data_IF_338972987818
#
_entry.id   IF_338972987818
#
_cell.length_a   1.000
_cell.length_b   1.000
_cell.length_c   1.000
_cell.angle_alpha   90.00
_cell.angle_beta   90.00
_cell.angle_gamma   90.00
#
_symmetry.space_group_name_H-M   'P 1'
#
loop_
_entity.id
_entity.type
_entity.pdbx_description
1 polymer ?
#
# COMPACT_ATOMS: atom_id res chain seq x y z
N UNK A 1 -1.16 -18.70 -34.07
CA UNK A 1 -1.70 -19.54 -32.88
C UNK A 1 -1.45 -18.02 -31.29
N UNK A 2 -2.39 -17.88 -30.97
CA UNK A 2 -2.29 -17.16 -29.90
C UNK A 2 -1.75 -17.31 -28.97
N UNK A 3 -0.92 -16.19 -28.15
CA UNK A 3 -0.19 -16.26 -27.02
C UNK A 3 -0.95 -16.08 -25.57
N UNK A 4 -0.59 -17.27 -24.72
CA UNK A 4 -1.19 -17.27 -23.33
C UNK A 4 -1.58 -15.59 -22.95
N UNK A 5 -2.64 -15.40 -22.37
CA UNK A 5 -2.67 -13.93 -21.81
C UNK A 5 -4.18 -13.67 -21.24
N UNK A 6 -4.76 -12.28 -21.19
CA UNK A 6 -6.28 -11.84 -21.07
C UNK A 6 -6.65 -11.20 -22.17
N UNK A 7 -7.72 -11.51 -22.51
CA UNK A 7 -8.46 -10.95 -23.68
C UNK A 7 -9.84 -10.52 -23.53
N UNK A 8 -10.17 -9.32 -24.08
CA UNK A 8 -11.64 -8.90 -24.16
C UNK A 8 -12.28 -9.48 -25.65
N UNK A 9 -13.66 -9.56 -25.62
CA UNK A 9 -13.98 -9.87 -26.53
C UNK A 9 -15.03 -9.03 -26.75
N UNK A 10 -15.86 -8.62 -28.24
CA UNK A 10 -16.87 -7.83 -28.72
C UNK A 10 -18.09 -7.37 -27.97
N UNK A 11 -18.42 -8.69 -26.79
CA UNK A 11 -19.54 -8.14 -25.99
C UNK A 11 -19.03 -8.12 -24.64
N UNK A 12 -17.98 -7.76 -24.54
CA UNK A 12 -17.04 -7.13 -23.50
C UNK A 12 -16.57 -8.22 -21.94
N UNK A 13 -16.76 -9.64 -22.50
CA UNK A 13 -16.73 -10.63 -21.48
C UNK A 13 -14.96 -10.64 -21.35
N UNK A 14 -14.65 -11.10 -20.49
CA UNK A 14 -12.74 -11.05 -20.28
C UNK A 14 -12.68 -12.34 -20.11
N UNK A 15 -11.65 -13.03 -20.53
CA UNK A 15 -11.72 -14.14 -20.75
C UNK A 15 -9.63 -14.53 -20.94
N UNK A 16 -9.61 -15.48 -19.73
CA UNK A 16 -8.29 -15.42 -19.77
C UNK A 16 -8.18 -16.89 -20.77
N UNK A 17 -6.75 -17.12 -21.70
CA UNK A 17 -6.93 -17.84 -22.71
C UNK A 17 -5.29 -18.30 -22.04
N UNK A 18 -5.21 -19.87 -22.16
CA UNK A 18 -3.92 -20.35 -21.82
C UNK A 18 -4.27 -21.92 -23.00
N UNK A 19 -3.06 -21.88 -23.91
CA UNK A 19 -3.32 -23.13 -25.29
C UNK A 19 -1.70 -23.45 -24.74
N UNK A 20 -1.63 -24.84 -25.24
CA UNK A 20 -0.52 -25.55 -25.57
C UNK A 20 -0.97 -26.14 -27.17
N UNK A 21 -0.16 -26.96 -27.52
CA UNK A 21 0.17 -27.64 -29.26
C UNK A 21 -1.05 -28.25 -29.30
N UNK A 22 -2.13 -28.81 -28.50
CA UNK A 22 -3.18 -29.97 -28.63
C UNK A 22 -4.61 -29.30 -27.62
N UNK A 23 -4.34 -28.26 -27.17
CA UNK A 23 -5.84 -28.19 -26.05
C UNK A 23 -5.39 -26.23 -26.03
N UNK A 24 -6.47 -26.04 -25.99
CA UNK A 24 -6.62 -24.34 -25.37
C UNK A 24 -8.12 -24.53 -24.59
N UNK A 25 -7.71 -23.63 -22.93
CA UNK A 25 -8.86 -23.12 -22.25
C UNK A 25 -8.88 -21.60 -22.29
N UNK A 26 -10.11 -21.72 -21.81
CA UNK A 26 -11.12 -20.34 -22.10
C UNK A 26 -11.60 -20.20 -20.76
N UNK A 27 -11.46 -19.45 -19.59
CA UNK A 27 -12.15 -19.09 -18.72
C UNK A 27 -12.55 -17.22 -18.70
N UNK A 28 -14.40 -17.32 -18.34
CA UNK A 28 -14.60 -15.92 -18.41
C UNK A 28 -15.64 -16.35 -16.89
N UNK A 29 -16.56 -15.26 -16.92
CA UNK A 29 -17.16 -14.80 -15.91
C UNK A 29 -18.36 -14.49 -16.26
N UNK A 30 -19.74 -15.50 -15.93
CA UNK A 30 -20.88 -14.84 -16.30
C UNK A 30 -21.22 -14.69 -15.45
N UNK A 31 -21.78 -13.12 -15.49
CA UNK A 31 -21.97 -12.42 -14.43
C UNK A 31 -23.55 -12.56 -14.16
N UNK A 32 -24.54 -13.39 -14.75
CA UNK A 32 -26.01 -13.25 -14.27
C UNK A 32 -26.26 -14.55 -12.86
N UNK A 33 -25.23 -15.04 -13.67
CA UNK A 33 -25.25 -16.64 -12.27
C UNK A 33 -24.18 -16.52 -11.18
N UNK A 34 -23.39 -15.51 -11.39
CA UNK A 34 -21.95 -15.42 -10.73
C UNK A 34 -21.23 -16.58 -10.50
N UNK A 35 -20.92 -17.14 -11.45
CA UNK A 35 -20.27 -18.33 -12.05
C UNK A 35 -18.72 -18.21 -13.08
N UNK A 36 -18.35 -18.61 -12.34
CA UNK A 36 -16.91 -18.91 -13.59
C UNK A 36 -16.98 -20.34 -14.41
N UNK A 37 -17.34 -19.48 -15.87
CA UNK A 37 -17.23 -20.96 -16.91
C UNK A 37 -15.84 -21.29 -17.48
N UNK A 38 -15.28 -22.48 -17.40
CA UNK A 38 -14.32 -23.28 -18.22
C UNK A 38 -14.87 -23.81 -19.36
N UNK A 39 -14.23 -23.73 -20.53
CA UNK A 39 -14.48 -24.20 -21.53
C UNK A 39 -12.91 -24.63 -22.35
N UNK A 40 -12.64 -26.07 -22.68
CA UNK A 40 -11.90 -26.85 -22.84
C UNK A 40 -12.16 -27.50 -24.45
N UNK A 41 -11.28 -26.73 -25.19
CA UNK A 41 -11.06 -26.76 -26.91
C UNK A 41 -10.04 -27.80 -27.00
N UNK A 42 -10.58 -29.02 -27.82
CA UNK A 42 -9.17 -29.34 -28.21
C UNK A 42 -8.83 -29.17 -29.62
N UNK A 43 -7.68 -28.59 -29.74
CA UNK A 43 -7.46 -28.27 -31.44
C UNK A 43 -6.65 -28.87 -32.31
N UNK A 44 -6.92 -30.35 -31.78
CA UNK A 44 -6.91 -31.21 -33.06
C UNK A 44 -8.13 -31.54 -33.53
N UNK A 45 -9.25 -31.34 -33.12
CA UNK A 45 -10.75 -31.27 -33.54
C UNK A 45 -10.80 -29.98 -34.34
N UNK A 46 -11.62 -30.22 -35.44
CA UNK A 46 -11.81 -29.35 -36.86
C UNK A 46 -12.84 -28.07 -35.73
N UNK A 47 -13.56 -28.23 -35.31
CA UNK A 47 -14.65 -27.38 -34.66
C UNK A 47 -14.28 -26.75 -33.79
N UNK A 48 -13.46 -27.11 -32.51
CA UNK A 48 -12.50 -26.50 -31.65
C UNK A 48 -12.08 -25.74 -31.94
N UNK A 49 -11.02 -26.01 -33.73
CA UNK A 49 -10.14 -25.31 -34.15
C UNK A 49 -10.55 -23.90 -34.37
N UNK A 50 -11.96 -24.29 -35.13
CA UNK A 50 -12.61 -23.16 -35.78
C UNK A 50 -12.91 -22.01 -34.33
N UNK A 51 -13.69 -22.69 -33.51
CA UNK A 51 -14.11 -21.94 -32.07
C UNK A 51 -12.75 -21.33 -31.77
N UNK A 52 -11.39 -21.50 -31.26
CA UNK A 52 -10.79 -20.95 -31.51
C UNK A 52 -10.54 -19.89 -31.98
N UNK A 53 -9.95 -20.24 -33.38
CA UNK A 53 -9.83 -18.84 -34.08
C UNK A 53 -10.93 -17.69 -34.77
N UNK A 54 -11.86 -17.84 -34.41
CA UNK A 54 -13.38 -17.16 -33.83
C UNK A 54 -12.90 -16.09 -32.84
N UNK A 55 -12.58 -17.05 -31.78
CA UNK A 55 -12.50 -16.32 -30.30
C UNK A 55 -11.30 -15.43 -30.12
N UNK A 56 -10.41 -15.76 -31.38
CA UNK A 56 -8.97 -15.38 -31.11
C UNK A 56 -9.18 -13.77 -32.27
N UNK A 57 -9.93 -13.93 -33.54
CA UNK A 57 -9.70 -13.23 -33.98
C UNK A 57 -10.65 -11.73 -33.69
N UNK A 58 -11.58 -12.06 -32.70
CA UNK A 58 -13.02 -10.84 -32.26
C UNK A 58 -12.46 -10.42 -30.90
N UNK A 59 -11.19 -11.19 -30.49
CA UNK A 59 -10.97 -10.58 -29.28
C UNK A 59 -9.56 -9.84 -29.06
N UNK A 60 -9.69 -8.52 -28.08
CA UNK A 60 -8.58 -7.84 -27.83
C UNK A 60 -7.88 -8.51 -27.10
N UNK A 61 -6.16 -8.39 -26.92
CA UNK A 61 -5.30 -9.29 -26.17
C UNK A 61 -5.62 -7.56 -24.88
N UNK A 62 -5.11 -8.08 -23.78
CA UNK A 62 -4.58 -7.24 -23.05
C UNK A 62 -3.56 -7.75 -22.23
N UNK A 63 -2.06 -7.15 -21.98
CA UNK A 63 -0.65 -7.78 -21.26
C UNK A 63 -1.78 -7.28 -19.98
N UNK A 64 -1.44 -8.17 -19.00
CA UNK A 64 -1.29 -7.79 -17.31
C UNK A 64 -0.71 -6.58 -17.08
N UNK A 65 0.25 -6.45 -17.41
CA UNK A 65 0.41 -4.73 -17.04
C UNK A 65 -0.93 -3.37 -17.89
N UNK A 66 -1.72 -3.93 -19.07
CA UNK A 66 -2.76 -3.09 -19.35
C UNK A 66 -3.89 -3.43 -18.58
N UNK A 67 -4.23 -4.56 -18.12
CA UNK A 67 -4.84 -4.78 -16.95
C UNK A 67 -4.52 -4.45 -15.72
N UNK A 68 -3.83 -4.31 -15.42
CA UNK A 68 -3.33 -3.81 -14.19
C UNK A 68 -3.38 -2.14 -14.44
N UNK A 69 -3.07 -1.69 -15.61
CA UNK A 69 -3.20 0.04 -15.41
C UNK A 69 -4.65 0.33 -15.58
N UNK A 70 -5.60 -0.26 -15.81
CA UNK A 70 -7.25 0.38 -16.18
C UNK A 70 -7.72 0.11 -14.46
N UNK A 71 -7.13 -0.71 -13.52
CA UNK A 71 -7.73 0.08 -12.41
C UNK A 71 -7.54 -1.23 -11.05
N UNK A 72 -7.75 -1.05 -9.67
CA UNK A 72 -7.12 -1.26 -8.44
C UNK A 72 -7.18 -2.51 -8.22
N UNK A 73 -6.44 -3.59 -8.25
CA UNK A 73 -5.86 -4.62 -7.46
C UNK A 73 -6.74 -6.10 -7.47
N UNK A 74 -5.46 -6.87 -8.41
CA UNK A 74 -5.71 -8.44 -8.11
C UNK A 74 -5.51 -9.20 -7.21
N UNK A 75 -6.51 -9.59 -6.28
CA UNK A 75 -6.40 -10.38 -4.53
C UNK A 75 -5.42 -11.51 -4.67
N UNK A 76 -4.58 -11.61 -6.07
CA UNK A 76 -3.60 -13.26 -5.89
C UNK A 76 -2.37 -12.82 -7.00
N UNK A 77 -1.53 -14.02 -6.84
CA UNK A 77 -0.22 -13.86 -7.18
C UNK A 77 -0.75 -14.47 -9.23
N UNK A 78 0.05 -13.62 -9.62
CA UNK A 78 -0.15 -13.51 -11.30
C UNK A 78 0.67 -14.41 -11.72
N UNK A 79 1.80 -15.11 -11.31
CA UNK A 79 2.49 -16.80 -11.35
C UNK A 79 1.93 -17.39 -11.39
N UNK A 80 0.83 -17.59 -10.41
CA UNK A 80 -0.20 -18.42 -10.02
C UNK A 80 -1.34 -18.84 -10.92
N UNK A 81 -1.77 -17.84 -11.20
CA UNK A 81 -2.77 -17.10 -12.73
C UNK A 81 -2.55 -18.15 -13.54
N UNK A 82 -1.26 -18.76 -14.02
CA UNK A 82 -0.37 -19.22 -15.25
C UNK A 82 -0.88 -20.57 -14.95
N UNK A 83 -1.05 -21.17 -14.12
CA UNK A 83 -1.55 -22.45 -13.58
C UNK A 83 -3.17 -22.50 -13.55
N UNK A 84 -3.97 -23.72 -14.13
CA UNK A 84 -5.27 -24.27 -14.39
C UNK A 84 -5.83 -23.95 -13.22
N UNK A 85 -5.47 -24.25 -12.03
CA UNK A 85 -5.86 -24.48 -10.71
C UNK A 85 -6.68 -23.54 -9.76
N UNK A 86 -6.51 -22.03 -10.16
CA UNK A 86 -7.28 -21.26 -9.24
C UNK A 86 -8.28 -20.60 -9.76
N UNK A 87 -9.62 -21.00 -9.72
CA UNK A 87 -10.73 -20.72 -9.94
C UNK A 87 -11.41 -19.76 -9.56
N UNK A 88 -11.42 -20.16 -8.23
CA UNK A 88 -12.23 -18.94 -7.20
C UNK A 88 -11.03 -17.26 -7.47
N UNK A 89 -9.97 -17.50 -8.07
CA UNK A 89 -9.12 -16.23 -7.86
C UNK A 89 -9.70 -15.35 -9.08
N UNK A 90 -9.48 -16.47 -10.21
CA UNK A 90 -9.92 -15.69 -12.05
C UNK A 90 -11.05 -15.40 -11.60
N UNK A 91 -12.23 -15.83 -10.77
CA UNK A 91 -13.41 -15.37 -10.81
C UNK A 91 -13.71 -13.55 -9.83
N UNK A 92 -12.55 -13.31 -8.92
CA UNK A 92 -12.69 -12.18 -8.61
C UNK A 92 -11.63 -11.39 -9.35
N UNK A 93 -10.88 -11.51 -9.88
CA UNK A 93 -10.34 -10.38 -10.93
C UNK A 93 -11.19 -10.02 -12.37
N UNK A 94 -11.89 -10.91 -12.79
CA UNK A 94 -13.01 -10.35 -13.88
C UNK A 94 -14.27 -10.09 -13.03
N UNK A 95 -14.60 -9.78 -11.72
CA UNK A 95 -15.35 -9.52 -11.10
C UNK A 95 -15.14 -7.77 -10.75
N UNK A 96 -13.95 -7.56 -10.34
CA UNK A 96 -12.89 -6.42 -10.45
C UNK A 96 -13.05 -5.73 -11.90
N UNK A 97 -12.74 -6.47 -12.61
CA UNK A 97 -13.03 -5.67 -14.11
C UNK A 97 -14.13 -5.42 -14.40
N UNK A 98 -14.98 -6.19 -14.15
CA UNK A 98 -16.40 -5.99 -14.46
C UNK A 98 -16.81 -4.62 -13.33
N UNK A 99 -16.63 -4.44 -12.09
CA UNK A 99 -17.08 -3.49 -11.47
C UNK A 99 -16.55 -1.92 -12.12
N UNK A 100 -15.27 -2.44 -12.66
CA UNK A 100 -14.27 -0.85 -12.82
C UNK A 100 -15.16 -0.62 -14.24
N UNK A 101 -15.51 -1.31 -14.69
CA UNK A 101 -16.68 -1.03 -15.77
C UNK A 101 -17.85 -0.25 -15.71
N UNK A 102 -18.43 -0.55 -14.45
CA UNK A 102 -19.75 -0.60 -14.22
C UNK A 102 -19.68 1.15 -13.13
N UNK A 103 -18.84 1.02 -12.44
CA UNK A 103 -18.17 2.35 -12.07
C UNK A 103 -17.81 3.14 -13.26
N UNK A 104 -17.93 3.26 -14.16
CA UNK A 104 -17.66 4.51 -15.38
C UNK A 104 -16.34 4.29 -15.45
N UNK A 105 -15.44 4.04 -14.90
CA UNK A 105 -13.76 4.00 -14.91
C UNK A 105 -13.61 4.01 -16.03
N UNK A 106 -13.69 2.72 -16.88
CA UNK A 106 -13.52 2.83 -18.19
C UNK A 106 -13.75 3.51 -19.43
N UNK A 107 -14.81 4.45 -19.10
CA UNK A 107 -15.93 5.40 -20.08
C UNK A 107 -15.25 7.03 -19.91
N UNK A 108 -13.93 7.55 -20.30
CA UNK A 108 -13.90 8.66 -20.54
C UNK A 108 -15.45 9.13 -21.45
N UNK A 109 -16.37 9.28 -20.54
CA UNK A 109 -17.42 10.74 -21.22
C UNK A 109 -18.40 10.36 -20.19
N UNK A 110 -19.00 11.35 -19.40
CA UNK A 110 -19.98 11.77 -18.93
C UNK A 110 -21.48 10.86 -18.76
N UNK A 111 -21.61 10.50 -16.87
CA UNK A 111 -22.49 10.77 -16.50
C UNK A 111 -22.58 10.06 -15.26
N UNK A 112 -23.33 10.85 -13.91
CA UNK A 112 -23.65 10.78 -13.00
C UNK A 112 -24.43 9.52 -12.12
N UNK A 113 -24.73 8.57 -11.42
CA UNK A 113 -25.70 8.42 -10.22
C UNK A 113 -25.26 7.04 -9.56
N UNK A 114 -25.64 6.67 -8.45
CA UNK A 114 -26.11 7.25 -7.48
C UNK A 114 -25.63 6.10 -6.02
N UNK A 115 -25.77 6.55 -5.27
CA UNK A 115 -25.18 5.68 -4.14
C UNK A 115 -26.48 4.61 -3.59
N UNK A 116 -26.76 3.34 -3.31
CA UNK A 116 -27.33 2.05 -2.55
C UNK A 116 -27.09 2.77 -0.91
N UNK A 117 -28.33 2.32 -0.01
CA UNK A 117 -28.66 2.78 1.40
C UNK A 117 -27.17 1.59 2.04
N UNK A 118 -26.45 2.27 2.99
CA UNK A 118 -25.49 1.69 3.96
C UNK A 118 -26.57 1.18 5.18
N UNK A 119 -25.77 0.14 5.73
CA UNK A 119 -26.80 -0.46 7.06
C UNK A 119 -26.79 0.85 8.55
N UNK A 120 -27.48 0.64 9.16
CA UNK A 120 -28.11 1.29 10.17
C UNK A 120 -26.83 1.93 11.22
N UNK A 121 -26.51 3.03 11.12
CA UNK A 121 -25.01 3.72 11.46
C UNK A 121 -24.89 3.12 13.52
N UNK A 122 -25.63 2.04 13.96
CA UNK A 122 -25.49 1.98 15.51
C UNK A 122 -24.79 0.82 15.34
N UNK A 123 -24.11 -0.02 14.75
CA UNK A 123 -23.08 -1.62 14.10
C UNK A 123 -21.91 -1.57 13.68
N UNK A 124 -21.47 0.00 13.05
CA UNK A 124 -20.47 0.18 12.39
C UNK A 124 -19.65 0.75 12.60
N UNK A 125 -19.33 0.79 14.64
CA UNK A 125 -18.22 1.45 14.56
C UNK A 125 -16.98 0.53 15.45
N UNK A 126 -17.64 -0.92 15.26
CA UNK A 126 -17.27 -2.01 15.58
C UNK A 126 -16.07 -2.61 14.44
N UNK A 127 -16.82 -2.22 13.09
CA UNK A 127 -15.92 -3.03 11.73
C UNK A 127 -14.49 -1.68 11.74
N UNK A 128 -13.72 -2.40 11.21
CA UNK A 128 -12.18 -2.19 11.04
C UNK A 128 -12.39 -1.72 9.80
N UNK A 129 -12.34 -0.19 9.21
CA UNK A 129 -12.49 0.04 7.77
C UNK A 129 -11.51 -0.75 6.82
N UNK A 130 -11.50 -1.09 6.01
CA UNK A 130 -11.02 -1.73 4.82
C UNK A 130 -10.96 -0.52 3.15
N UNK A 131 -10.01 0.63 3.59
CA UNK A 131 -9.76 1.69 2.84
C UNK A 131 -9.38 1.57 1.57
N UNK A 132 -9.63 1.94 0.73
CA UNK A 132 -9.02 2.00 -0.85
C UNK A 132 -7.84 1.91 -0.78
N UNK A 133 -6.50 2.84 -0.09
CA UNK A 133 -5.35 3.36 -0.30
C UNK A 133 -4.63 1.61 0.37
N UNK A 134 -5.13 0.89 1.62
CA UNK A 134 -4.89 0.00 1.94
C UNK A 134 -5.02 -1.34 1.08
N UNK A 135 -6.17 -1.59 0.32
CA UNK A 135 -6.41 -2.34 -0.59
C UNK A 135 -5.71 -2.20 -2.09
N UNK A 136 -5.21 -0.60 -2.40
CA UNK A 136 -3.88 -0.78 -3.46
C UNK A 136 -2.56 -1.12 -2.86
N UNK A 137 -2.48 -0.92 -1.48
CA UNK A 137 -0.69 -1.60 -0.77
C UNK A 137 -0.94 -2.72 -0.70
N UNK A 138 -2.07 -3.89 -0.47
CA UNK A 138 -1.89 -4.87 -0.33
C UNK A 138 -1.90 -5.78 -1.25
N UNK A 139 -2.46 -5.10 -2.60
CA UNK A 139 -1.95 -5.68 -4.21
C UNK A 139 -0.63 -5.78 -4.99
N UNK A 140 -0.64 -4.63 -4.60
CA UNK A 140 0.91 -4.02 -4.86
C UNK A 140 1.77 -5.12 -4.05
N UNK A 141 1.56 -5.26 -2.83
CA UNK A 141 2.32 -6.19 -2.17
C UNK A 141 1.88 -7.75 -2.48
N UNK A 142 0.63 -8.37 -2.78
CA UNK A 142 0.82 -9.80 -3.42
C UNK A 142 1.19 -10.22 -4.55
N UNK A 143 1.43 -9.05 -5.71
CA UNK A 143 1.95 -9.15 -6.89
C UNK A 143 3.12 -9.38 -6.62
N UNK A 144 3.51 -9.17 -5.70
CA UNK A 144 5.38 -9.14 -5.55
C UNK A 144 6.14 -9.18 -7.28
N UNK A 145 5.50 -8.37 -8.19
CA UNK A 145 5.99 -8.53 -9.60
C UNK A 145 7.16 -7.40 -9.84
N UNK A 146 8.09 -8.03 -9.41
CA UNK A 146 9.05 -6.49 -9.54
C UNK A 146 9.20 -5.49 -10.73
N UNK A 147 8.42 -6.10 -11.96
CA UNK A 147 8.11 -5.23 -13.10
C UNK A 147 7.16 -4.36 -13.11
N UNK A 148 5.96 -4.76 -12.16
CA UNK A 148 4.75 -3.93 -12.15
C UNK A 148 5.14 -2.65 -10.90
N UNK A 149 5.72 -3.27 -10.09
CA UNK A 149 5.94 -2.04 -8.76
C UNK A 149 6.75 -1.08 -10.29
N UNK A 150 7.82 -1.75 -10.88
CA UNK A 150 8.27 -0.46 -11.88
C UNK A 150 7.41 0.77 -12.88
N UNK A 151 6.88 -0.61 -13.27
CA UNK A 151 5.63 0.45 -14.21
C UNK A 151 4.60 1.06 -13.59
N UNK A 152 4.39 0.65 -12.36
CA UNK A 152 3.51 1.51 -11.86
C UNK A 152 4.00 3.04 -11.03
N UNK A 153 5.18 2.92 -10.16
CA UNK A 153 6.16 3.91 -10.60
C UNK A 153 6.39 4.77 -11.09
N UNK A 154 6.41 4.17 -12.17
CA UNK A 154 6.69 5.20 -13.51
C UNK A 154 5.85 5.98 -13.99
N UNK A 155 4.45 5.32 -13.89
CA UNK A 155 3.28 5.66 -14.34
C UNK A 155 2.70 6.60 -13.29
N UNK A 156 2.92 6.85 -12.17
CA UNK A 156 3.05 7.48 -10.95
C UNK A 156 3.68 8.93 -11.08
N UNK A 157 4.60 8.58 -11.05
CA UNK A 157 5.77 9.79 -11.23
C UNK A 157 5.73 11.04 -12.09
N UNK A 158 4.29 10.39 -13.05
CA UNK A 158 3.68 11.58 -13.67
C UNK A 158 2.73 12.93 -12.78
N UNK A 159 3.17 14.16 -12.70
CA UNK A 159 2.49 14.76 -11.65
C UNK A 159 0.05 14.63 -11.67
N UNK A 160 0.09 14.66 -12.83
CA UNK A 160 -1.20 14.39 -13.08
C UNK A 160 -1.81 13.38 -12.58
N UNK A 161 -0.78 12.11 -12.56
CA UNK A 161 -1.16 10.43 -12.07
C UNK A 161 -0.95 10.47 -10.84
N UNK A 162 -0.29 10.87 -10.36
CA UNK A 162 -0.06 11.25 -8.76
C UNK A 162 -0.87 11.86 -8.33
N UNK A 163 -1.89 12.81 -8.47
CA UNK A 163 -3.08 13.08 -8.12
C UNK A 163 -4.02 12.02 -7.71
N UNK A 164 -4.23 10.77 -8.61
CA UNK A 164 -4.17 9.67 -7.87
C UNK A 164 -4.43 9.14 -6.75
N UNK A 165 -3.07 8.85 -5.75
CA UNK A 165 -2.79 9.52 -4.69
C UNK A 165 -3.35 10.14 -3.77
N UNK A 166 -3.75 11.36 -4.20
CA UNK A 166 -3.92 12.73 -3.13
C UNK A 166 -5.77 12.04 -3.13
N UNK A 167 -6.89 11.28 -4.33
CA UNK A 167 -7.54 11.54 -4.29
C UNK A 167 -7.68 9.67 -3.35
N UNK A 168 -7.29 8.66 -3.78
CA UNK A 168 -7.25 7.71 -2.66
C UNK A 168 -6.62 7.94 -1.23
N UNK A 169 -5.83 9.16 -0.97
CA UNK A 169 -5.70 9.14 0.51
C UNK A 169 -6.50 10.06 0.62
N UNK A 170 -7.32 10.97 0.60
CA UNK A 170 -8.48 11.57 1.21
C UNK A 170 -9.20 11.03 1.39
N UNK A 171 -9.68 10.15 0.71
CA UNK A 171 -10.94 8.72 0.75
C UNK A 171 -10.41 8.25 1.64
N UNK A 172 -9.41 7.34 1.90
CA UNK A 172 -9.11 6.52 2.57
C UNK A 172 -8.97 6.80 4.28
N UNK A 173 -8.36 8.23 3.98
CA UNK A 173 -8.59 9.16 5.71
C UNK A 173 -10.00 8.88 6.13
N UNK A 174 -10.78 9.99 5.22
CA UNK A 174 -12.42 9.83 5.39
C UNK A 174 -12.82 8.71 6.04
N UNK A 175 -12.56 7.76 4.99
CA UNK A 175 -12.81 6.14 6.37
C UNK A 175 -12.76 5.91 6.85
N UNK A 176 -11.53 5.73 7.21
CA UNK A 176 -10.73 5.20 8.22
C UNK A 176 -10.89 5.87 9.39
N UNK A 177 -11.33 7.57 9.49
CA UNK A 177 -11.88 8.65 10.81
C UNK A 177 -12.89 7.83 11.17
N UNK A 178 -14.18 6.66 10.40
CA UNK A 178 -15.01 6.32 11.23
C UNK A 178 -14.85 5.35 12.58
N UNK A 179 -12.96 4.70 12.26
CA UNK A 179 -12.99 3.79 13.43
C UNK A 179 -12.58 4.52 14.64
N UNK A 180 -13.42 4.05 15.98
CA UNK A 180 -13.41 4.41 17.03
C UNK A 180 -12.56 3.17 17.49
N UNK A 181 -11.59 3.33 18.34
CA UNK A 181 -10.68 2.57 19.81
C UNK A 181 -10.07 3.08 20.35
N UNK A 182 -9.96 4.45 20.97
CA UNK A 182 -9.15 5.22 21.36
C UNK A 182 -8.31 5.06 22.56
N UNK A 183 -8.72 3.83 23.12
CA UNK A 183 -8.60 2.55 24.34
C UNK A 183 -7.66 1.73 24.26
N UNK A 184 -7.78 1.54 23.25
CA UNK A 184 -6.99 -0.04 22.70
C UNK A 184 -5.68 0.27 22.22
N UNK A 185 -4.67 -0.10 23.61
CA UNK A 185 -3.41 -0.28 23.07
C UNK A 185 -2.73 -0.73 21.23
N UNK A 186 -2.11 0.01 21.16
CA UNK A 186 -1.72 -0.05 19.53
C UNK A 186 -0.91 -1.76 19.51
N UNK A 187 -0.38 -2.03 20.22
CA UNK A 187 0.81 -3.47 20.41
C UNK A 187 0.13 -4.29 21.56
N UNK A 188 0.22 -5.33 21.44
CA UNK A 188 -0.50 -6.70 22.97
C UNK A 188 1.19 -6.66 23.41
N UNK A 189 1.13 -7.08 24.87
CA UNK A 189 1.66 -6.26 25.97
C UNK A 189 3.20 -7.22 25.33
N UNK A 190 4.40 -6.81 25.51
CA UNK A 190 5.23 -7.27 24.71
C UNK A 190 6.36 -7.84 26.10
N UNK A 191 6.74 -9.10 25.54
CA UNK A 191 7.61 -9.96 27.08
C UNK A 191 8.93 -9.08 26.83
N UNK A 192 9.21 -8.54 27.93
CA UNK A 192 10.41 -7.24 28.05
C UNK A 192 11.68 -7.32 27.37
N UNK A 193 11.87 -8.34 26.98
CA UNK A 193 13.63 -8.83 26.02
C UNK A 193 13.64 -9.22 24.75
N UNK A 194 12.27 -9.29 23.85
CA UNK A 194 12.03 -10.18 22.85
C UNK A 194 13.36 -9.53 21.57
N UNK A 195 13.29 -8.15 21.84
CA UNK A 195 14.25 -7.48 20.72
C UNK A 195 15.17 -6.89 21.01
N UNK A 196 15.81 -7.06 22.63
CA UNK A 196 16.93 -6.67 23.12
C UNK A 196 17.90 -7.80 23.00
N UNK A 197 17.14 -8.99 22.48
CA UNK A 197 18.63 -10.11 21.92
C UNK A 197 19.23 -9.84 20.72
N UNK A 198 18.71 -8.38 20.02
CA UNK A 198 19.31 -8.09 18.76
C UNK A 198 20.23 -7.26 18.70
N UNK A 199 20.27 -6.51 19.85
CA UNK A 199 21.32 -5.42 20.25
C UNK A 199 22.96 -5.78 19.74
N UNK A 200 23.99 -4.66 19.21
CA UNK A 200 25.13 -5.10 19.02
C UNK A 200 25.11 -6.27 17.42
N UNK A 201 24.29 -6.59 17.58
CA UNK A 201 23.96 -7.93 16.29
C UNK A 201 23.70 -6.76 14.64
N UNK A 202 24.70 -7.50 13.59
CA UNK A 202 24.57 -6.90 12.54
C UNK A 202 23.06 -7.14 11.44
N UNK A 203 22.44 -8.44 11.98
CA UNK A 203 21.23 -8.88 10.98
C UNK A 203 20.02 -10.14 11.74
N UNK A 204 19.05 -9.88 11.56
CA UNK A 204 18.60 -9.49 11.08
C UNK A 204 18.06 -7.77 10.67
N UNK A 205 18.99 -6.83 10.01
CA UNK A 205 18.60 -5.67 9.86
C UNK A 205 17.78 -5.00 10.64
N UNK A 206 16.19 -5.28 10.09
CA UNK A 206 15.23 -4.27 10.96
C UNK A 206 15.50 -4.67 12.68
N UNK A 207 15.70 -5.83 12.88
CA UNK A 207 15.67 -6.42 13.91
C UNK A 207 16.45 -5.67 14.73
N UNK A 208 17.35 -5.32 14.26
CA UNK A 208 18.98 -4.97 15.20
C UNK A 208 18.68 -3.15 15.11
N UNK A 209 18.43 -2.64 13.85
CA UNK A 209 17.92 -1.41 14.66
C UNK A 209 16.58 -0.99 15.13
N UNK A 210 15.88 -1.58 15.33
CA UNK A 210 14.76 -1.76 16.26
C UNK A 210 14.88 -1.97 17.82
N UNK A 211 16.26 -2.72 18.01
CA UNK A 211 16.84 -3.03 18.96
C UNK A 211 17.75 -2.11 19.46
N UNK A 212 19.01 -1.22 18.48
CA UNK A 212 19.49 0.10 18.85
C UNK A 212 18.75 0.98 19.20
N UNK A 213 17.77 1.49 18.43
CA UNK A 213 17.02 3.25 18.76
C UNK A 213 16.39 3.13 19.70
N UNK A 214 15.51 1.25 20.83
CA UNK A 214 15.00 1.63 21.69
C UNK A 214 15.94 1.68 22.60
N UNK A 215 17.25 0.87 22.94
CA UNK A 215 18.19 1.53 23.44
C UNK A 215 18.74 2.31 24.05
N UNK A 216 19.16 3.37 22.67
CA UNK A 216 20.08 4.01 22.95
C UNK A 216 19.46 5.46 22.71
N UNK A 217 18.14 5.43 22.49
CA UNK A 217 17.03 7.24 22.14
C UNK A 217 15.22 6.72 22.69
N UNK A 218 14.83 6.00 23.96
CA UNK A 218 14.51 6.45 24.66
C UNK A 218 14.36 7.36 25.77
N UNK A 219 13.64 8.63 24.92
CA UNK A 219 14.42 9.66 25.92
C UNK A 219 15.71 10.58 25.66
N UNK A 220 15.98 10.05 24.35
CA UNK A 220 17.51 10.81 23.90
C UNK A 220 17.23 11.22 22.51
N UNK A 221 17.80 12.06 21.96
CA UNK A 221 17.65 12.95 20.89
C UNK A 221 18.63 12.48 19.86
N UNK A 222 18.26 12.20 18.66
CA UNK A 222 19.21 11.33 17.84
C UNK A 222 19.64 12.75 16.72
N UNK A 223 20.97 13.34 17.00
CA UNK A 223 20.86 14.32 15.64
C UNK A 223 21.18 13.20 14.40
N UNK A 224 20.51 14.17 13.08
CA UNK A 224 21.27 13.77 11.76
C UNK A 224 22.40 14.43 11.75
N UNK A 225 23.71 13.72 11.36
CA UNK A 225 24.40 14.53 10.59
C UNK A 225 24.31 15.89 9.56
N UNK A 226 23.67 16.91 9.75
CA UNK A 226 23.72 18.17 8.38
C UNK A 226 22.60 18.97 9.02
N UNK A 227 23.00 20.32 9.18
CA UNK A 227 22.43 21.61 9.83
C UNK A 227 20.96 21.60 9.36
N UNK A 228 20.17 21.14 8.57
CA UNK A 228 19.03 21.21 8.00
C UNK A 228 17.91 20.19 8.53
N UNK A 229 18.34 19.12 8.95
CA UNK A 229 17.34 18.00 9.35
C UNK A 229 17.26 17.68 11.33
N UNK A 230 16.16 18.15 11.41
CA UNK A 230 15.71 17.69 13.02
C UNK A 230 15.68 16.65 12.99
N UNK A 231 16.14 16.19 14.54
CA UNK A 231 16.63 14.53 14.44
C UNK A 231 15.32 13.81 15.10
N UNK A 232 15.53 12.89 15.61
CA UNK A 232 14.36 11.71 16.08
C UNK A 232 14.22 11.00 17.32
N UNK A 233 13.13 10.67 17.92
CA UNK A 233 13.31 10.26 19.13
C UNK A 233 12.85 9.28 18.63
N UNK A 234 12.80 7.57 19.55
CA UNK A 234 12.46 6.01 19.33
C UNK A 234 11.22 6.48 20.48
N UNK A 235 9.69 6.15 20.10
CA UNK A 235 8.38 5.73 20.98
C UNK A 235 7.82 4.30 20.94
N UNK A 236 7.63 3.78 19.99
CA UNK A 236 7.49 2.53 19.74
C UNK A 236 7.98 1.54 18.47
N UNK A 237 7.57 0.22 18.53
CA UNK A 237 8.24 -0.57 17.26
C UNK A 237 6.80 -1.45 16.77
N UNK A 238 7.01 -1.72 15.55
CA UNK A 238 5.80 -2.88 15.33
C UNK A 238 4.75 -2.53 15.98
N UNK A 239 3.96 -1.28 15.65
CA UNK A 239 2.55 -0.55 16.23
C UNK A 239 1.58 -1.18 14.98
N UNK A 240 0.08 -1.54 15.46
CA UNK A 240 -1.13 -1.89 14.55
C UNK A 240 -1.86 -0.60 14.92
N UNK A 241 -2.37 0.58 13.52
CA UNK A 241 -3.25 1.15 13.83
C UNK A 241 -5.15 0.23 13.66
N UNK A 242 -4.93 -0.57 12.99
CA UNK A 242 -6.12 -1.03 13.32
C UNK A 242 -6.04 -2.04 14.62
N UNK A 243 -5.37 -2.21 15.40
CA UNK A 243 -5.54 -2.97 16.72
C UNK A 243 -6.95 -3.38 17.29
N UNK A 244 -7.19 -4.10 17.70
CA UNK A 244 -8.84 -4.33 18.68
C UNK A 244 -8.48 -5.53 19.42
N UNK A 245 -8.91 -5.11 20.55
CA UNK A 245 -8.81 -7.07 21.37
C UNK A 245 -10.37 -7.24 21.44
N UNK A 246 -10.56 -8.44 21.14
CA UNK A 246 -11.77 -9.41 21.54
C UNK A 246 -11.86 -9.49 19.81
N UNK A 247 -11.25 -9.97 18.83
CA UNK A 247 -11.20 -10.24 17.16
C UNK A 247 -12.38 -9.51 16.78
N UNK A 248 -12.32 -8.14 16.69
CA UNK A 248 -12.94 -7.22 15.65
C UNK A 248 -12.73 -7.75 14.01
N UNK A 249 -13.76 -6.92 13.26
CA UNK A 249 -14.30 -7.73 12.08
C UNK A 249 -13.62 -6.97 11.20
N UNK A 250 -12.87 -6.77 10.08
CA UNK A 250 -13.01 -5.88 8.83
C UNK A 250 -14.21 -6.20 8.18
N UNK A 251 -14.56 -4.79 7.32
CA UNK A 251 -15.90 -4.33 6.56
C UNK A 251 -16.41 -5.78 5.77
N UNK A 252 -14.74 -6.73 5.33
CA UNK A 252 -15.25 -7.65 4.24
C UNK A 252 -15.59 -8.67 5.37
N UNK A 253 -16.06 -8.88 6.29
CA UNK A 253 -15.96 -10.08 7.29
C UNK A 253 -14.93 -11.06 7.89
N UNK A 254 -14.11 -10.25 7.38
CA UNK A 254 -12.42 -11.08 7.97
C UNK A 254 -11.87 -10.60 9.55
N UNK A 255 -11.82 -11.90 10.17
CA UNK A 255 -11.32 -11.18 11.38
C UNK A 255 -10.05 -10.60 11.49
N UNK A 256 -9.77 -9.78 12.21
CA UNK A 256 -8.87 -9.11 12.69
C UNK A 256 -7.75 -10.13 12.67
N UNK A 257 -6.86 -10.67 12.25
CA UNK A 257 -6.20 -11.27 13.11
C UNK A 257 -4.70 -10.34 13.83
N UNK A 258 -4.22 -10.80 15.02
CA UNK A 258 -3.30 -10.17 15.44
C UNK A 258 -2.08 -10.46 14.80
N UNK A 259 -1.64 -9.67 13.27
CA UNK A 259 -0.22 -10.00 12.82
C UNK A 259 -0.60 -9.58 11.55
N UNK A 260 -1.37 -8.66 11.06
CA UNK A 260 -2.01 -8.46 9.86
C UNK A 260 -0.85 -6.59 9.72
N UNK A 261 -0.55 -6.65 9.66
CA UNK A 261 1.13 -5.84 9.10
C UNK A 261 0.55 -4.71 10.67
N UNK A 262 1.75 -4.15 10.28
CA UNK A 262 1.87 -2.76 11.71
C UNK A 262 3.34 -1.64 11.02
N UNK A 263 3.30 -0.49 11.52
CA UNK A 263 4.00 0.65 10.91
C UNK A 263 5.71 -0.21 11.96
N UNK A 264 6.32 0.05 11.56
CA UNK A 264 7.81 -0.75 11.94
C UNK A 264 8.32 -0.06 13.15
N UNK A 265 8.01 1.20 13.07
CA UNK A 265 8.66 2.29 14.05
C UNK A 265 7.85 3.32 14.50
N UNK A 266 7.39 3.71 14.75
CA UNK A 266 6.75 4.81 15.40
C UNK A 266 7.82 5.89 16.24
N UNK A 267 7.97 6.89 15.41
CA UNK A 267 8.97 7.92 15.82
C UNK A 267 8.40 9.25 16.48
N UNK A 268 9.37 10.12 16.83
CA UNK A 268 8.75 11.32 16.78
C UNK A 268 9.95 12.66 16.34
N UNK A 269 9.72 13.25 14.98
CA UNK A 269 10.35 14.37 14.69
C UNK A 269 10.40 15.27 15.77
N UNK A 270 11.98 15.57 15.96
CA UNK A 270 12.20 16.42 17.61
C UNK A 270 12.62 17.83 16.85
N UNK A 271 12.04 18.45 15.80
CA UNK A 271 11.29 19.57 15.59
C UNK A 271 10.52 20.05 15.28
N UNK A 272 9.65 19.23 14.61
CA UNK A 272 7.72 19.58 14.61
C UNK A 272 7.03 19.07 15.71
N UNK A 273 7.71 18.19 16.67
CA UNK A 273 7.53 17.09 17.83
C UNK A 273 6.05 16.41 17.05
N UNK A 274 5.66 16.14 15.47
CA UNK A 274 4.76 15.26 15.27
C UNK A 274 5.20 13.64 15.51
N UNK A 275 4.29 12.78 15.33
CA UNK A 275 4.35 11.27 15.60
C UNK A 275 5.05 11.37 13.51
N UNK A 276 5.93 9.93 13.70
CA UNK A 276 6.43 9.61 12.22
C UNK A 276 6.39 8.23 12.40
N UNK A 277 5.62 7.75 11.15
CA UNK A 277 5.45 6.57 10.84
C UNK A 277 7.30 6.50 10.23
N UNK A 278 7.42 5.07 10.74
CA UNK A 278 9.06 5.01 10.41
C UNK A 278 8.52 3.47 9.67
N UNK A 279 9.37 3.26 8.23
CA UNK A 279 9.11 2.01 7.82
C UNK A 279 10.72 1.72 7.44
N UNK A 280 11.03 0.14 7.90
CA UNK A 280 12.20 -0.24 7.31
C UNK A 280 12.30 -1.10 6.07
N UNK A 281 13.55 -1.28 5.62
CA UNK A 281 13.62 -1.47 4.31
C UNK A 281 15.17 -1.85 4.77
N UNK A 282 15.69 -3.85 4.45
CA UNK A 282 16.83 -4.11 4.39
C UNK A 282 17.12 -4.03 3.23
N UNK A 283 18.73 -4.27 2.86
CA UNK A 283 19.64 -4.38 1.70
C UNK A 283 18.75 -5.55 0.85
N UNK A 284 18.11 -6.68 0.98
CA UNK A 284 17.29 -7.65 0.65
C UNK A 284 15.98 -7.53 0.26
N UNK A 285 15.33 -6.36 0.62
CA UNK A 285 13.92 -5.94 0.44
C UNK A 285 14.36 -4.39 -0.03
N UNK A 286 14.58 -4.20 -1.29
CA UNK A 286 15.26 -3.01 -2.20
C UNK A 286 13.75 -2.09 -2.66
N UNK A 287 12.34 -2.54 -2.55
CA UNK A 287 11.65 -1.80 -2.89
C UNK A 287 11.07 -0.59 -2.05
N UNK A 288 11.54 0.38 -2.80
CA UNK A 288 11.43 1.82 -2.10
C UNK A 288 9.94 2.14 -2.24
N UNK A 289 9.43 1.72 -3.23
CA UNK A 289 8.20 2.41 -4.03
C UNK A 289 7.17 1.35 -3.30
N UNK A 290 7.29 0.10 -2.90
CA UNK A 290 5.84 -0.17 -2.30
C UNK A 290 6.53 0.47 -0.38
N UNK A 291 7.56 0.41 -0.30
CA UNK A 291 7.91 0.79 0.86
C UNK A 291 7.38 1.79 1.32
N UNK A 292 7.12 3.28 0.54
CA UNK A 292 6.36 4.23 0.30
C UNK A 292 5.25 3.97 0.50
N UNK A 293 4.36 3.52 -0.72
CA UNK A 293 2.79 3.23 -0.53
C UNK A 293 2.56 2.57 0.88
N UNK A 294 2.91 1.78 1.14
CA UNK A 294 2.90 1.00 2.80
C UNK A 294 2.82 2.26 3.44
N UNK A 295 3.76 3.13 3.89
CA UNK A 295 3.78 4.36 5.25
C UNK A 295 2.66 5.53 4.18
N UNK A 296 2.54 5.53 3.28
CA UNK A 296 1.36 6.49 2.95
C UNK A 296 -0.05 5.54 3.46
N UNK A 297 -0.50 4.61 3.43
CA UNK A 297 -1.30 3.93 3.96
C UNK A 297 -1.27 3.92 5.47
N UNK A 298 -0.23 3.63 6.24
CA UNK A 298 -0.29 4.00 8.09
C UNK A 298 -0.51 5.03 8.32
N UNK A 299 0.26 6.32 7.48
CA UNK A 299 -0.29 7.60 8.09
C UNK A 299 -1.77 7.96 7.32
N UNK A 300 -2.37 7.36 6.70
CA UNK A 300 -3.83 7.67 6.84
C UNK A 300 -4.55 6.93 7.81
N UNK A 301 -4.16 5.94 8.39
CA UNK A 301 -4.69 5.10 9.50
C UNK A 301 -4.14 6.11 10.88
N UNK A 302 -3.10 6.38 10.91
CA UNK A 302 -2.25 7.03 12.13
C UNK A 302 -3.21 8.76 12.39
N UNK A 303 -3.50 9.34 11.20
CA UNK A 303 -3.72 10.61 11.34
C UNK A 303 -5.22 11.36 11.15
N UNK A 304 -5.91 9.74 11.67
CA UNK A 304 -7.25 10.31 12.14
C UNK A 304 -7.38 11.01 13.47
N UNK A 305 -8.79 11.68 13.83
CA UNK A 305 -8.70 12.23 15.06
C UNK A 305 -8.85 11.32 16.35
N UNK A 306 -9.48 10.24 15.78
CA UNK A 306 -9.28 9.35 16.77
C UNK A 306 -7.87 7.82 16.92
N UNK A 307 -7.49 7.88 15.91
CA UNK A 307 -5.99 7.81 16.10
C UNK A 307 -4.80 8.58 16.89
N UNK A 308 -5.32 9.78 16.32
CA UNK A 308 -4.25 11.22 16.92
C UNK A 308 -4.68 10.73 18.71
N UNK A 309 -5.85 11.00 19.28
CA UNK A 309 -6.44 10.87 21.03
C UNK A 309 -5.39 9.52 21.00
N UNK A 310 -5.66 8.46 20.19
CA UNK A 310 -5.21 7.37 21.23
C UNK A 310 -3.68 6.98 21.09
N UNK A 311 -3.00 8.03 20.21
CA UNK A 311 -1.49 8.14 20.35
C UNK A 311 -1.14 9.09 21.43
N UNK A 312 -1.76 10.18 21.71
CA UNK A 312 -1.87 11.09 23.06
C UNK A 312 -2.32 10.27 24.46
N UNK A 313 -2.76 9.39 24.21
CA UNK A 313 -3.59 8.74 25.62
C UNK A 313 -2.33 7.02 25.36
N UNK A 314 -1.62 6.73 24.88
CA UNK A 314 -0.60 5.80 25.00
C UNK A 314 0.74 5.92 24.61
N UNK A 315 1.11 7.44 24.41
CA UNK A 315 2.48 7.52 24.36
C UNK A 315 2.21 8.74 25.02
N UNK A 316 3.00 9.20 26.50
CA UNK A 316 2.99 11.11 26.93
C UNK A 316 4.28 11.18 25.88
N UNK A 317 5.05 11.01 25.18
CA UNK A 317 5.88 11.28 24.16
C UNK A 317 5.65 11.95 22.86
N UNK A 318 4.36 11.99 22.47
CA UNK A 318 3.39 11.97 21.31
C UNK A 318 2.19 13.08 21.63
N UNK A 319 2.42 14.15 23.00
CA UNK A 319 1.58 14.88 23.24
C UNK A 319 1.50 15.97 22.66
N UNK A 320 1.16 16.28 21.36
CA UNK A 320 0.80 17.44 20.49
C UNK A 320 -0.71 18.25 20.47
N UNK A 321 -0.34 19.69 21.21
CA UNK A 321 -1.40 20.17 21.17
C UNK A 321 -1.91 21.46 19.94
N UNK A 322 -1.67 20.74 18.29
CA UNK A 322 -2.01 21.91 17.42
C UNK A 322 -2.28 21.22 16.35
N UNK A 323 -3.90 20.79 16.08
CA UNK A 323 -4.18 20.54 14.20
C UNK A 323 -4.47 20.90 13.09
N UNK A 324 -3.98 22.32 13.13
CA UNK A 324 -4.02 23.42 12.58
C UNK A 324 -3.55 22.92 11.20
N UNK A 325 -2.53 22.17 10.81
CA UNK A 325 -1.22 21.78 9.89
C UNK A 325 -1.27 20.02 9.91
N UNK A 326 -0.30 19.89 9.50
CA UNK A 326 0.37 18.67 9.36
C UNK A 326 0.06 17.67 10.60
N UNK A 327 -0.23 16.60 10.45
CA UNK A 327 -0.60 15.84 11.94
C UNK A 327 0.29 14.12 12.03
N UNK A 328 1.21 14.09 11.02
CA UNK A 328 2.47 13.61 10.79
C UNK A 328 3.41 13.53 10.21
N UNK A 329 4.21 12.76 10.26
CA UNK A 329 5.52 12.57 8.88
C UNK A 329 5.73 11.04 8.76
N UNK A 330 6.25 11.22 7.46
CA UNK A 330 6.65 9.69 7.28
C UNK A 330 8.18 9.63 7.16
N UNK A 331 9.50 8.69 7.75
CA UNK A 331 10.16 8.62 7.03
C UNK A 331 10.69 7.18 6.56
N UNK A 332 11.03 6.68 5.18
CA UNK A 332 11.97 5.87 4.87
C UNK A 332 13.25 5.14 5.61
N UNK A 333 13.42 4.62 6.50
CA UNK A 333 15.08 4.15 6.61
C UNK A 333 15.02 2.65 5.92
N UNK A 334 16.59 3.05 5.23
CA UNK A 334 17.00 1.95 4.64
C UNK A 334 18.05 1.50 4.99
N UNK A 335 18.92 0.21 4.79
CA UNK A 335 19.75 -0.35 4.84
C UNK A 335 21.31 0.32 4.15
N UNK A 336 21.95 0.92 4.12
CA UNK A 336 23.06 1.23 3.56
C UNK A 336 23.90 0.25 2.56
N UNK A 337 24.05 0.72 1.32
CA UNK A 337 24.56 -0.14 0.43
C UNK A 337 25.27 0.49 -0.73
N UNK A 338 26.09 -0.40 -1.20
CA UNK A 338 27.10 -0.09 -2.68
C UNK A 338 26.10 1.10 -3.72
N UNK A 339 25.20 0.70 -3.28
CA UNK A 339 24.04 0.67 -4.57
C UNK A 339 22.61 1.27 -4.14
N UNK A 340 22.30 2.30 -4.78
CA UNK A 340 20.68 3.05 -3.86
C UNK A 340 19.83 1.57 -3.95
N UNK A 341 18.95 2.01 -3.06
CA UNK A 341 17.75 0.85 -3.17
C UNK A 341 17.02 0.77 -4.86
N UNK A 342 16.33 0.14 -5.25
CA UNK A 342 15.27 0.30 -5.59
C UNK A 342 14.45 0.84 -6.26
N UNK A 343 14.22 1.27 -7.18
CA UNK A 343 13.01 2.61 -7.41
C UNK A 343 13.28 3.83 -6.36
N UNK A 344 14.55 3.88 -5.77
CA UNK A 344 14.58 5.27 -5.13
C UNK A 344 14.46 6.62 -5.91
N UNK A 345 15.08 6.59 -7.24
CA UNK A 345 14.93 8.17 -8.10
C UNK A 345 13.43 8.26 -8.23
N UNK A 346 12.61 7.66 -8.68
CA UNK A 346 11.11 7.08 -8.62
C UNK A 346 10.59 7.68 -7.67
N UNK A 347 10.56 7.13 -7.02
CA UNK A 347 10.03 7.18 -5.20
C UNK A 347 10.45 7.92 -4.67
N UNK A 348 11.47 8.89 -4.75
CA UNK A 348 11.83 10.55 -4.01
C UNK A 348 10.95 11.36 -5.00
N UNK A 349 11.12 11.20 -6.37
CA UNK A 349 10.30 12.55 -7.24
C UNK A 349 8.92 12.36 -6.84
N UNK A 350 8.35 10.90 -6.65
CA UNK A 350 6.88 10.87 -6.68
C UNK A 350 6.62 11.62 -5.24
N UNK A 351 7.33 11.37 -4.18
CA UNK A 351 7.18 11.99 -2.85
C UNK A 351 7.44 13.35 -2.74
N UNK A 352 8.35 14.17 -3.71
CA UNK A 352 8.26 15.60 -4.30
C UNK A 352 7.06 16.17 -4.81
N UNK A 353 6.40 15.69 -5.81
CA UNK A 353 5.00 15.49 -6.33
C UNK A 353 3.83 16.15 -5.35
N UNK A 354 3.85 14.39 -4.87
CA UNK A 354 2.96 14.54 -3.87
C UNK A 354 2.79 15.76 -2.53
N UNK A 355 4.26 16.20 -2.08
CA UNK A 355 4.19 17.31 -1.12
C UNK A 355 4.33 18.77 -1.86
N UNK A 356 4.79 18.86 -3.03
CA UNK A 356 4.59 19.90 -3.98
C UNK A 356 3.02 21.32 -3.92
N UNK A 357 2.26 20.64 -3.02
CA UNK A 357 1.13 21.61 -3.02
C UNK A 357 0.05 21.26 -1.80
N UNK A 358 0.72 21.74 -0.55
CA UNK A 358 0.00 22.15 0.44
C UNK A 358 -1.49 22.47 0.75
N UNK A 359 -2.28 22.27 0.28
CA UNK A 359 -3.73 22.36 -0.18
C UNK A 359 -4.28 21.27 -0.81
N UNK A 360 -3.62 19.81 -0.98
CA UNK A 360 -3.82 19.04 -1.51
C UNK A 360 -3.56 17.47 0.11
N UNK A 361 -4.68 16.64 -0.10
CA UNK A 361 -4.55 15.68 0.98
C UNK A 361 -3.74 15.17 1.67
N UNK A 362 -3.22 14.69 0.77
CA UNK A 362 -1.18 14.16 1.18
C UNK A 362 -0.58 15.33 2.04
N UNK A 363 -0.25 16.70 1.39
CA UNK A 363 1.01 17.55 2.14
C UNK A 363 0.06 18.35 3.20
N UNK A 364 -1.59 18.55 3.40
CA UNK A 364 -2.08 19.05 4.38
C UNK A 364 -2.38 17.76 5.28
N UNK A 365 -1.82 16.43 5.46
CA UNK A 365 -1.87 15.17 6.51
C UNK A 365 -0.22 15.71 7.10
N UNK A 366 0.60 15.08 6.00
CA UNK A 366 2.00 14.59 6.40
C UNK A 366 3.21 15.96 6.24
N UNK A 367 3.94 16.51 7.01
CA UNK A 367 4.45 17.28 7.04
C UNK A 367 5.81 17.53 6.32
N UNK A 368 6.38 16.33 5.98
CA UNK A 368 7.69 15.63 5.63
C UNK A 368 7.77 14.37 5.29
N UNK A 369 8.50 14.01 3.83
CA UNK A 369 8.68 12.20 3.88
C UNK A 369 10.33 12.30 3.45
N UNK A 370 11.16 11.94 4.59
CA UNK A 370 12.59 11.54 4.65
C UNK A 370 12.84 10.00 4.35
N UNK A 371 14.18 10.14 3.41
CA UNK A 371 14.48 9.03 3.03
C UNK A 371 15.70 8.73 2.97
N UNK A 372 16.02 8.10 4.62
CA UNK A 372 17.43 8.05 5.52
C UNK A 372 17.65 7.02 5.28
N UNK A 373 19.31 6.68 4.86
CA UNK A 373 19.96 5.64 4.84
C UNK A 373 20.96 5.34 6.50
N UNK A 374 20.26 4.49 6.62
CA UNK A 374 21.19 3.96 8.01
C UNK A 374 22.48 2.80 7.81
N UNK A 375 23.25 2.63 8.14
CA UNK A 375 24.64 2.13 8.40
C UNK A 375 24.76 1.63 9.30
N UNK A 376 25.48 0.29 9.61
CA UNK A 376 25.45 -0.57 11.02
C UNK A 376 27.36 -0.67 10.81
N UNK A 377 28.13 0.06 11.19
CA UNK A 377 29.40 -0.23 11.77
C UNK A 377 30.12 0.12 12.76
N UNK A 378 30.80 -1.07 13.22
CA UNK A 378 31.53 -1.20 14.93
C UNK A 378 30.25 -1.10 15.66
N UNK A 379 29.45 -1.77 15.78
CA UNK A 379 28.51 -2.28 16.83
C UNK A 379 27.64 -0.94 16.74
N UNK A 380 27.54 -0.18 16.00
CA UNK A 380 26.40 1.21 16.06
C UNK A 380 26.25 1.24 14.75
N UNK A 381 24.71 1.76 14.48
CA UNK A 381 24.05 2.77 13.23
C UNK A 381 24.56 4.03 13.44
N UNK A 382 25.21 4.62 12.32
CA UNK A 382 24.76 5.63 11.80
C UNK A 382 23.62 6.34 10.94
N UNK A 383 23.37 7.40 10.55
CA UNK A 383 22.01 7.99 9.49
C UNK A 383 22.47 8.99 8.88
N UNK A 384 21.68 9.15 7.62
CA UNK A 384 22.35 10.00 6.94
C UNK A 384 20.80 10.47 5.78
N UNK A 385 20.78 11.54 6.00
CA UNK A 385 19.19 11.89 5.41
C UNK A 385 19.82 11.95 3.31
N UNK A 386 19.15 11.41 2.46
CA UNK A 386 19.56 10.76 1.15
C UNK A 386 18.31 11.83 0.78
N UNK A 387 17.37 12.26 0.95
CA UNK A 387 16.07 13.10 0.15
C UNK A 387 15.04 13.58 1.38
N UNK A 388 14.74 14.95 1.19
CA UNK A 388 13.41 15.08 1.98
C UNK A 388 12.72 15.69 0.88
N UNK A 389 11.06 14.99 0.94
CA UNK A 389 10.51 15.63 0.06
C UNK A 389 9.31 16.81 1.47
N UNK A 390 9.57 17.74 1.39
CA UNK A 390 8.92 18.91 2.22
C UNK A 390 7.87 19.32 1.57
N UNK A 391 6.65 19.90 2.74
CA UNK A 391 5.38 21.10 2.30
C UNK A 391 5.91 21.81 1.88
N UNK A 392 5.74 22.54 0.10
CA UNK A 392 5.94 23.56 -0.25
C UNK A 392 4.67 24.55 0.14
N UNK A 393 4.07 25.84 0.59
CA UNK A 393 3.30 26.39 1.40
C UNK A 393 2.66 27.20 -0.09
N UNK A 394 1.99 27.51 -0.51
CA UNK A 394 1.08 28.18 -1.82
C UNK A 394 2.46 29.42 -2.43
N UNK A 395 2.46 30.23 -1.69
CA UNK A 395 3.32 31.79 -1.22
C UNK A 395 4.63 31.32 -2.43
N UNK A 396 5.24 30.12 -2.07
CA UNK A 396 6.47 29.87 -2.60
C UNK A 396 6.54 29.22 -4.17
N UNK A 397 5.17 29.48 -4.41
CA UNK A 397 5.34 28.19 -6.07
C UNK A 397 4.96 29.65 -6.94
N UNK A 398 4.75 30.80 -6.68
CA UNK A 398 4.88 32.42 -7.62
C UNK A 398 6.51 32.59 -8.19
#
# INVERSE_FOLDING_TARGET
MAKPGIYRTSDSKWVHYSANKKTAKLFWYQQDEHTLREEKLNLSDSDDKQRHDEFVSDAVKYTIGEVASLGDTLPFDVTRLKRDHHRDEWCDVFLRLTELDRAGQLAIDGRRQEAAAMPSAAVVSDLIPQTRLRRFYETLRMLDAQSLGEAISDYLTNPKRAERLHVLFGESLRHFSRYENPNEPFCPPRKKHSIDAYYGKSQPFAKCLQAFLRRNMTGHQLSLPDDAAAGFSFVDYEISPFRTTGGAAFEDGKVGASGGGGVDLLLRDDGSGLPVVGEIKADTDRDLFLAFVQALTYAVELATPHQLLRLVTHYDALNCHDYGGPVVDIYIIFESGPELPRLYKQTTRLADHLMANAARPIARTIGCVRFIAADYATGRFSFSCRHTAERKDVSEIS
#
